data_IF_198232273604
#
_entry.id   IF_198232273604
#
_cell.length_a   1.000
_cell.length_b   1.000
_cell.length_c   1.000
_cell.angle_alpha   90.00
_cell.angle_beta   90.00
_cell.angle_gamma   90.00
#
_symmetry.space_group_name_H-M   'P 1'
#
loop_
_entity.id
_entity.type
_entity.pdbx_description
1 polymer ?
#
# COMPACT_ATOMS: atom_id res chain seq x y z
N UNK A 1 -3.91 19.27 -21.69
CA UNK A 1 -3.67 17.78 -21.53
C UNK A 1 -2.47 17.84 -20.60
N UNK A 2 -0.97 17.53 -21.68
CA UNK A 2 -0.14 17.39 -20.54
C UNK A 2 0.01 18.06 -19.56
N UNK A 3 0.40 19.91 -19.27
CA UNK A 3 0.66 21.02 -18.59
C UNK A 3 -0.55 19.84 -17.72
N UNK A 4 -1.55 19.98 -17.53
CA UNK A 4 -3.04 19.98 -16.38
C UNK A 4 -2.45 18.66 -15.85
N UNK A 5 -2.43 17.54 -16.25
CA UNK A 5 -1.83 16.41 -15.82
C UNK A 5 -0.57 16.64 -14.78
N UNK A 6 0.65 17.30 -15.20
CA UNK A 6 1.69 17.35 -14.97
C UNK A 6 1.43 18.29 -13.59
N UNK A 7 0.79 19.46 -13.72
CA UNK A 7 0.40 20.34 -12.51
C UNK A 7 -0.64 19.54 -11.66
N UNK A 8 -1.66 18.66 -11.67
CA UNK A 8 -1.85 17.96 -10.83
C UNK A 8 -1.24 16.90 -9.77
N UNK A 9 -0.10 16.45 -10.85
CA UNK A 9 0.46 15.37 -10.41
C UNK A 9 1.55 16.23 -9.00
N UNK A 10 2.06 17.36 -9.37
CA UNK A 10 2.98 18.13 -8.54
C UNK A 10 1.72 18.70 -7.14
N UNK A 11 0.61 18.73 -8.01
CA UNK A 11 -0.74 18.97 -6.72
C UNK A 11 -0.37 18.06 -5.37
N UNK A 12 -0.81 16.95 -6.49
CA UNK A 12 -0.67 15.57 -5.39
C UNK A 12 0.17 15.50 -4.58
N UNK A 13 1.49 15.39 -5.42
CA UNK A 13 2.87 15.55 -4.28
C UNK A 13 3.10 16.47 -3.70
N UNK A 14 2.95 17.76 -3.64
CA UNK A 14 2.88 18.49 -2.68
C UNK A 14 1.95 18.24 -1.58
N UNK A 15 1.04 17.80 -1.61
CA UNK A 15 -0.12 17.40 -0.56
C UNK A 15 0.92 16.41 0.81
N UNK A 16 0.93 15.42 -0.28
CA UNK A 16 1.63 14.33 0.32
C UNK A 16 2.85 14.60 1.39
N UNK A 17 3.46 15.18 0.57
CA UNK A 17 4.82 16.21 1.50
C UNK A 17 3.68 17.19 2.68
N UNK A 18 2.97 17.71 2.93
CA UNK A 18 2.40 18.33 3.48
C UNK A 18 1.81 17.20 4.87
N UNK A 19 1.01 16.57 4.52
CA UNK A 19 0.00 15.68 5.42
C UNK A 19 0.57 13.83 5.65
N UNK A 20 1.53 13.46 4.76
CA UNK A 20 1.88 12.59 5.34
C UNK A 20 2.69 12.51 6.74
N UNK A 21 1.92 11.49 7.74
CA UNK A 21 2.08 11.31 8.93
C UNK A 21 3.40 10.89 9.09
N UNK A 22 4.39 11.48 9.57
CA UNK A 22 5.92 10.75 9.56
C UNK A 22 5.51 9.68 10.49
N UNK A 23 5.24 10.07 11.54
CA UNK A 23 4.80 8.28 12.57
C UNK A 23 4.45 6.87 11.58
N UNK A 24 3.04 7.50 11.29
CA UNK A 24 2.57 6.05 10.66
C UNK A 24 3.86 6.11 9.03
N UNK A 25 4.32 6.66 9.44
CA UNK A 25 5.28 6.37 8.21
C UNK A 25 6.39 5.35 8.54
N UNK A 26 7.06 5.87 9.69
CA UNK A 26 7.67 5.18 10.18
C UNK A 26 7.88 3.62 11.08
N UNK A 27 5.97 3.67 11.50
CA UNK A 27 5.39 2.37 11.89
C UNK A 27 5.62 1.70 10.28
N UNK A 28 4.70 1.91 8.90
CA UNK A 28 5.10 1.10 8.29
C UNK A 28 6.25 0.54 7.26
N UNK A 29 7.77 1.49 7.87
CA UNK A 29 9.04 0.82 7.23
C UNK A 29 9.37 -0.15 8.58
N UNK A 30 9.20 0.25 9.94
CA UNK A 30 9.01 -1.26 10.73
C UNK A 30 8.53 -2.17 10.21
N UNK A 31 7.16 -2.82 10.28
CA UNK A 31 6.26 -3.30 9.78
C UNK A 31 6.86 -4.19 8.52
N UNK A 32 7.65 -3.23 7.44
CA UNK A 32 8.19 -4.28 6.29
C UNK A 32 9.45 -4.50 6.54
N UNK A 33 10.27 -3.95 7.57
CA UNK A 33 11.85 -4.74 8.05
C UNK A 33 11.41 -5.40 8.56
N UNK A 34 10.49 -5.98 9.42
CA UNK A 34 9.93 -6.89 10.56
C UNK A 34 9.05 -8.27 9.78
N UNK A 35 8.78 -7.87 8.60
CA UNK A 35 8.22 -8.98 8.64
C UNK A 35 8.82 -10.28 7.74
N UNK A 36 8.32 -11.41 8.05
CA UNK A 36 9.11 -12.94 7.40
C UNK A 36 8.82 -12.58 5.95
N UNK A 37 7.91 -12.49 5.46
CA UNK A 37 7.17 -12.41 4.32
C UNK A 37 6.06 -11.64 3.94
N UNK A 38 6.26 -10.73 2.82
CA UNK A 38 5.35 -9.83 2.52
C UNK A 38 3.99 -10.21 1.65
N UNK A 39 3.12 -9.22 1.59
CA UNK A 39 2.02 -10.17 0.61
C UNK A 39 1.11 -9.17 0.07
N UNK A 40 1.50 -8.62 -0.88
CA UNK A 40 0.83 -7.34 -1.97
C UNK A 40 -0.22 -7.50 -2.51
N UNK A 41 -1.59 -7.04 -2.25
CA UNK A 41 -2.53 -7.01 -2.70
C UNK A 41 -2.85 -5.46 -3.19
N UNK A 42 -3.42 -5.46 -4.91
CA UNK A 42 -4.25 -3.85 -5.05
C UNK A 42 -5.01 -4.43 -6.41
N UNK A 43 -6.27 -4.36 -6.20
CA UNK A 43 -7.32 -4.18 -6.79
C UNK A 43 -7.54 -2.78 -7.96
N UNK A 44 -8.03 -2.73 -9.35
CA UNK A 44 -8.11 -2.22 -9.94
C UNK A 44 -8.58 -0.83 -9.71
N UNK A 45 -8.17 0.43 -9.95
CA UNK A 45 -6.49 1.04 -10.44
C UNK A 45 -5.24 0.49 -9.50
N UNK A 46 -5.52 0.41 -8.50
CA UNK A 46 -4.30 0.00 -7.31
C UNK A 46 -3.29 -0.66 -7.82
N UNK A 47 -3.31 -1.86 -8.43
CA UNK A 47 -2.95 -2.87 -9.09
C UNK A 47 -1.41 -2.63 -9.52
N UNK A 48 -1.01 -0.94 -9.95
CA UNK A 48 -0.01 -0.70 -10.73
C UNK A 48 0.85 -0.06 -9.37
N UNK A 49 0.56 0.42 -7.93
CA UNK A 49 0.96 0.34 -7.39
C UNK A 49 1.67 -0.79 -6.49
N UNK A 50 0.86 -1.71 -6.14
CA UNK A 50 0.91 -2.86 -6.05
C UNK A 50 2.18 -4.06 -6.28
N UNK A 51 2.33 -3.85 -8.01
CA UNK A 51 3.46 -4.47 -8.98
C UNK A 51 4.32 -3.74 -8.33
N UNK A 52 4.52 -2.36 -8.39
CA UNK A 52 5.81 -1.32 -8.10
C UNK A 52 6.28 -1.74 -6.71
N UNK A 53 5.54 -1.83 -6.08
CA UNK A 53 5.86 -2.22 -4.57
C UNK A 53 6.55 -3.88 -4.52
N UNK A 54 5.68 -4.71 -5.01
CA UNK A 54 6.57 -6.18 -5.67
C UNK A 54 7.64 -6.01 -5.37
N UNK A 55 8.01 -5.35 -7.35
CA UNK A 55 9.58 -5.07 -7.59
C UNK A 55 10.26 -4.59 -6.99
N UNK A 56 9.96 -3.18 -6.32
CA UNK A 56 11.03 -2.80 -5.28
C UNK A 56 11.49 -3.62 -3.54
N UNK A 57 10.42 -4.68 -3.36
CA UNK A 57 10.61 -5.06 -2.39
C UNK A 57 11.74 -6.49 -2.48
N UNK A 58 11.21 -7.03 -4.07
CA UNK A 58 12.32 -7.46 -4.21
C UNK A 58 13.73 -7.78 -4.54
N UNK A 59 13.86 -5.91 -5.17
CA UNK A 59 15.04 -5.88 -5.19
C UNK A 59 15.62 -5.42 -3.87
N UNK A 60 15.20 -5.51 -2.86
CA UNK A 60 15.42 -4.91 -1.58
C UNK A 60 15.98 -6.47 -0.82
N UNK A 61 15.89 -7.56 -1.41
CA UNK A 61 16.27 -8.74 -0.95
C UNK A 61 14.50 -8.89 -0.21
N UNK A 62 13.45 -8.67 0.11
CA UNK A 62 12.29 -9.06 1.15
C UNK A 62 11.99 -10.19 0.39
N UNK A 63 11.61 -11.10 1.24
CA UNK A 63 10.51 -12.23 0.33
C UNK A 63 9.03 -11.64 0.44
N UNK A 64 9.18 -11.22 -1.21
CA UNK A 64 7.63 -10.70 -1.28
C UNK A 64 7.22 -11.36 -2.35
N UNK A 65 5.86 -11.18 -2.17
CA UNK A 65 5.23 -11.68 -3.36
C UNK A 65 4.17 -10.91 -3.26
N UNK A 66 3.52 -11.02 -5.05
CA UNK A 66 2.01 -10.37 -5.18
C UNK A 66 0.98 -11.20 -5.39
N UNK A 67 -0.38 -10.79 -5.08
CA UNK A 67 -1.31 -11.47 -5.27
C UNK A 67 -2.54 -11.08 -5.92
N UNK A 68 -2.12 -11.56 -7.25
CA UNK A 68 -2.99 -11.07 -8.54
C UNK A 68 -4.16 -11.74 -8.40
N UNK A 69 -4.69 -12.92 -7.61
CA UNK A 69 -6.25 -13.16 -7.40
C UNK A 69 -7.27 -12.43 -7.27
N UNK A 70 -8.55 -13.21 -7.69
CA UNK A 70 -9.49 -12.16 -7.34
C UNK A 70 -9.75 -12.42 -5.60
N UNK A 71 -10.42 -11.85 -5.32
CA UNK A 71 -10.75 -11.49 -3.50
C UNK A 71 -10.79 -12.43 -3.23
N UNK A 72 -12.07 -13.62 -3.56
CA UNK A 72 -12.34 -15.01 -3.08
C UNK A 72 -11.39 -15.72 -2.88
N UNK A 73 -10.30 -16.06 -4.06
CA UNK A 73 -9.23 -16.90 -3.99
C UNK A 73 -8.39 -16.58 -3.66
N UNK A 74 -8.14 -14.93 -3.13
CA UNK A 74 -7.20 -14.50 -2.27
C UNK A 74 -7.14 -14.74 -1.01
N UNK A 75 -8.43 -14.73 -0.57
CA UNK A 75 -9.10 -15.11 0.70
C UNK A 75 -8.40 -16.41 1.43
N UNK A 76 -8.23 -17.46 0.19
CA UNK A 76 -7.44 -19.02 0.66
C UNK A 76 -6.32 -18.68 0.59
N UNK A 77 -5.83 -17.93 0.09
CA UNK A 77 -4.04 -17.37 0.00
C UNK A 77 -3.90 -16.45 1.00
N UNK A 78 -4.46 -15.82 2.02
CA UNK A 78 -4.83 -15.35 3.06
C UNK A 78 -4.64 -16.58 4.48
N UNK A 79 -5.35 -17.67 4.01
CA UNK A 79 -5.43 -19.05 4.91
C UNK A 79 -4.08 -19.85 4.79
N UNK A 80 -3.04 -19.23 3.96
CA UNK A 80 -1.70 -20.11 3.95
C UNK A 80 -0.74 -19.36 4.85
N UNK A 81 -1.16 -17.65 4.94
CA UNK A 81 -0.13 -17.16 6.11
C UNK A 81 -0.22 -17.19 7.57
N UNK A 82 1.18 -16.53 7.71
CA UNK A 82 1.38 -16.50 9.29
C UNK A 82 1.71 -15.55 10.02
N UNK A 83 1.63 -15.34 11.62
CA UNK A 83 1.38 -13.87 12.22
C UNK A 83 2.45 -12.96 12.03
N UNK A 84 3.97 -13.86 11.01
CA UNK A 84 5.06 -13.48 11.03
C UNK A 84 5.24 -12.66 9.96
N UNK A 85 3.65 -13.15 9.37
CA UNK A 85 3.97 -12.21 7.04
C UNK A 85 3.14 -11.15 7.60
N UNK A 86 3.58 -10.37 6.33
CA UNK A 86 2.57 -8.98 6.58
C UNK A 86 2.07 -8.86 5.49
N UNK A 87 0.35 -8.50 5.21
CA UNK A 87 -0.26 -8.42 4.33
C UNK A 87 0.09 -6.39 3.97
N UNK A 88 -0.02 -6.11 3.00
CA UNK A 88 0.29 -4.81 2.37
C UNK A 88 -0.99 -4.81 1.08
N UNK A 89 -2.32 -4.04 1.61
CA UNK A 89 -3.47 -3.84 0.72
C UNK A 89 -3.36 -2.39 0.45
N UNK A 90 -3.42 -2.02 -1.23
CA UNK A 90 -3.60 -1.02 -1.62
C UNK A 90 -4.99 -1.07 -2.18
N UNK A 91 -5.65 0.50 -1.61
CA UNK A 91 -7.32 0.61 -2.90
C UNK A 91 -7.02 2.19 -2.96
N UNK A 92 -7.61 2.15 -4.21
CA UNK A 92 -7.74 3.77 -5.22
C UNK A 92 -9.13 3.32 -5.69
N UNK A 93 -10.23 2.97 -5.37
CA UNK A 93 -11.50 3.16 -5.94
C UNK A 93 -12.58 2.81 -4.72
N UNK A 94 -13.37 3.36 -4.74
CA UNK A 94 -14.97 3.39 -3.62
C UNK A 94 -15.42 2.35 -4.31
N UNK A 95 -15.64 2.01 -5.40
CA UNK A 95 -16.69 1.02 -6.42
C UNK A 95 -15.64 -0.52 -5.83
N UNK A 96 -14.85 -0.49 -5.09
CA UNK A 96 -14.35 -1.98 -4.98
C UNK A 96 -14.08 -2.34 -3.51
N UNK A 97 -14.78 -3.16 -2.65
CA UNK A 97 -13.97 -3.87 -2.24
C UNK A 97 -13.22 -5.01 -1.91
N UNK A 98 -12.72 -5.10 -2.71
CA UNK A 98 -11.99 -6.57 -3.04
C UNK A 98 -10.62 -6.49 -2.21
N UNK A 99 -10.31 -5.22 -1.96
CA UNK A 99 -8.92 -5.04 -1.13
C UNK A 99 -9.69 -5.34 0.69
N UNK A 100 -10.95 -4.35 0.49
CA UNK A 100 -11.24 -4.71 2.48
C UNK A 100 -11.51 -6.11 2.89
N UNK A 101 -12.10 -7.02 1.58
CA UNK A 101 -12.32 -7.89 1.92
C UNK A 101 -11.20 -8.88 2.81
N UNK A 102 -10.02 -8.81 1.57
CA UNK A 102 -8.95 -9.59 1.78
C UNK A 102 -8.28 -8.85 2.80
N UNK A 103 -8.27 -7.93 2.92
CA UNK A 103 -7.57 -7.31 4.44
C UNK A 103 -8.55 -7.55 5.56
N UNK A 104 -9.94 -7.63 5.75
CA UNK A 104 -10.81 -8.47 6.39
C UNK A 104 -10.51 -9.83 7.28
N UNK A 105 -9.80 -10.52 5.75
CA UNK A 105 -9.41 -12.17 6.20
C UNK A 105 -8.36 -12.30 7.02
N UNK A 106 -7.36 -11.47 6.73
CA UNK A 106 -6.35 -11.12 7.08
C UNK A 106 -6.15 -11.06 8.73
N UNK A 107 -6.89 -9.92 9.12
CA UNK A 107 -7.21 -9.08 10.58
C UNK A 107 -8.13 -10.14 11.39
N UNK A 108 -8.96 -11.14 10.76
CA UNK A 108 -9.68 -12.59 11.49
C UNK A 108 -8.08 -13.35 11.61
N UNK A 109 -7.52 -13.32 10.94
CA UNK A 109 -6.47 -14.60 11.15
C UNK A 109 -4.89 -13.80 12.25
N UNK A 110 -5.51 -12.55 12.58
CA UNK A 110 -4.62 -12.01 13.20
C UNK A 110 -3.13 -11.67 12.56
N UNK A 111 -2.98 -11.98 11.23
CA UNK A 111 -1.57 -11.90 10.14
C UNK A 111 -1.82 -9.92 9.78
N UNK A 112 -0.70 -9.48 10.28
CA UNK A 112 -0.61 -7.77 10.17
C UNK A 112 -0.91 -7.23 9.20
N UNK A 113 -1.47 -6.60 9.13
CA UNK A 113 -2.03 -5.27 7.68
C UNK A 113 -1.38 -4.28 7.44
N UNK A 114 -0.74 -3.94 6.91
CA UNK A 114 -0.62 -2.45 6.63
C UNK A 114 -1.12 -1.81 5.05
N UNK A 115 -1.98 -1.24 5.36
CA UNK A 115 -2.80 -0.83 4.59
C UNK A 115 -2.54 1.25 3.69
N UNK A 116 -3.05 1.19 2.48
CA UNK A 116 -3.22 2.24 2.16
C UNK A 116 -4.34 2.73 1.23
N UNK A 117 -5.64 3.69 1.60
CA UNK A 117 -6.39 3.93 0.67
C UNK A 117 -6.32 5.44 0.44
N UNK A 118 -7.16 5.82 -0.56
CA UNK A 118 -7.34 7.67 -0.51
C UNK A 118 -8.61 7.57 0.48
N UNK A 119 -9.18 8.87 1.21
CA UNK A 119 -9.65 9.24 2.53
C UNK A 119 -9.33 8.27 3.74
N UNK A 120 -9.34 8.88 4.94
CA UNK A 120 -9.07 8.92 6.48
C UNK A 120 -10.44 7.49 6.91
N UNK A 121 -11.52 8.19 6.10
CA UNK A 121 -12.58 7.63 6.39
C UNK A 121 -13.17 6.14 5.82
N UNK A 122 -12.21 5.40 4.79
CA UNK A 122 -11.96 4.06 3.94
C UNK A 122 -11.95 3.62 4.86
N UNK A 123 -12.96 1.74 4.51
CA UNK A 123 -13.51 0.87 5.57
C UNK A 123 -12.19 0.01 5.65
N UNK A 124 -10.81 0.16 4.85
CA UNK A 124 -9.81 -0.36 5.35
C UNK A 124 -8.70 0.30 6.29
N UNK A 125 -9.71 1.36 6.72
CA UNK A 125 -8.50 2.02 8.50
C UNK A 125 -9.24 0.87 9.38
N UNK A 126 -10.76 0.13 9.51
CA UNK A 126 -10.73 -0.64 10.43
C UNK A 126 -10.36 -1.68 9.92
N UNK A 127 -9.86 -2.41 8.98
CA UNK A 127 -9.57 -3.58 8.50
C UNK A 127 -7.62 -3.93 8.41
N UNK A 128 -7.19 -2.58 8.60
CA UNK A 128 -5.90 -2.82 8.98
C UNK A 128 -5.19 -2.90 10.34
N UNK A 129 -3.85 -2.55 10.62
CA UNK A 129 -3.19 -2.39 11.50
C UNK A 129 -2.70 -1.15 12.04
N UNK A 130 -1.93 -0.78 10.13
CA UNK A 130 -1.62 0.79 9.97
C UNK A 130 -2.27 0.72 9.20
N UNK A 131 -2.97 2.20 8.85
CA UNK A 131 -3.30 2.81 7.84
C UNK A 131 -3.42 4.21 7.43
N UNK A 132 -2.52 4.77 6.50
CA UNK A 132 -2.46 6.00 5.77
C UNK A 132 -3.14 5.99 4.92
N UNK A 133 -3.93 7.26 4.80
CA UNK A 133 -4.64 7.71 3.68
C UNK A 133 -3.88 8.63 2.84
N UNK A 134 -4.43 8.48 1.66
CA UNK A 134 -3.80 9.61 0.53
C UNK A 134 -4.84 10.58 0.92
N UNK A 135 -4.85 11.52 0.22
CA UNK A 135 -5.69 12.82 -0.32
C UNK A 135 -6.66 11.93 -0.90
N UNK A 136 -7.78 12.28 -0.86
CA UNK A 136 -8.70 12.43 -2.16
C UNK A 136 -8.69 13.20 -3.30
N UNK A 137 -8.75 13.16 -4.67
CA UNK A 137 -8.80 14.00 -5.59
C UNK A 137 -9.76 13.97 -6.04
N UNK A 138 -10.72 15.09 -6.43
CA UNK A 138 -11.80 15.03 -7.02
C UNK A 138 -12.34 14.97 -8.53
N UNK A 139 -13.12 14.46 -8.65
CA UNK A 139 -13.56 13.38 -9.89
C UNK A 139 -13.20 13.99 -10.93
N UNK A 140 -11.96 13.07 -12.03
CA UNK A 140 -11.95 12.73 -13.37
C UNK A 140 -11.69 11.56 -13.55
N UNK A 141 -12.03 10.95 -14.43
CA UNK A 141 -11.89 9.65 -15.22
C UNK A 141 -10.18 9.08 -15.44
N UNK A 142 -9.48 9.94 -15.29
CA UNK A 142 -8.00 9.61 -14.96
C UNK A 142 -7.29 10.92 -13.59
N UNK A 143 -7.03 9.73 -12.97
CA UNK A 143 -6.46 10.34 -11.72
C UNK A 143 -4.42 10.26 -11.89
N UNK A 144 -4.11 11.45 -11.41
CA UNK A 144 -2.59 11.37 -11.32
C UNK A 144 -1.98 9.89 -10.45
N UNK A 145 -1.25 9.44 -11.00
CA UNK A 145 -0.65 8.27 -10.06
C UNK A 145 1.12 8.82 -9.93
N UNK A 146 1.13 9.90 -10.35
CA UNK A 146 3.04 10.13 -9.40
C UNK A 146 2.64 10.46 -8.05
N UNK A 147 1.59 10.68 -7.57
CA UNK A 147 1.73 10.94 -5.64
C UNK A 147 1.82 9.34 -5.43
N UNK A 148 0.72 8.19 -5.34
CA UNK A 148 1.23 7.12 -5.01
C UNK A 148 2.15 6.41 -5.19
N UNK A 149 3.02 6.18 -6.89
CA UNK A 149 3.90 6.13 -7.26
C UNK A 149 4.69 6.31 -6.19
N UNK A 150 5.45 8.03 -5.92
CA UNK A 150 6.25 8.06 -4.99
C UNK A 150 5.89 8.23 -3.76
N UNK A 151 4.96 7.68 -3.44
CA UNK A 151 4.83 6.92 -1.70
C UNK A 151 5.45 5.98 -1.72
N UNK A 152 5.16 5.25 -2.76
CA UNK A 152 5.76 3.70 -2.65
C UNK A 152 7.32 3.88 -3.01
N UNK A 153 8.28 4.61 -3.35
CA UNK A 153 8.98 4.70 -4.00
C UNK A 153 9.71 5.42 -2.33
N UNK A 154 9.15 6.19 -2.03
CA UNK A 154 9.56 7.02 0.00
C UNK A 154 9.41 5.77 0.32
N UNK A 155 8.76 4.87 0.39
CA UNK A 155 8.59 3.73 1.63
C UNK A 155 9.83 2.83 1.07
N UNK A 156 10.15 2.53 -0.20
CA UNK A 156 11.41 1.46 -0.73
C UNK A 156 12.62 2.03 0.15
N UNK A 157 12.94 3.93 -0.74
CA UNK A 157 13.97 4.24 -0.30
C UNK A 157 14.62 4.06 1.41
N UNK A 158 13.43 4.58 2.23
CA UNK A 158 13.46 4.84 3.91
C UNK A 158 13.69 2.94 4.20
N UNK A 159 12.96 2.16 3.72
CA UNK A 159 13.30 0.95 4.01
C UNK A 159 14.86 0.48 3.72
N UNK A 160 15.21 0.70 2.45
CA UNK A 160 16.59 0.57 2.00
C UNK A 160 18.05 1.30 2.79
N UNK A 161 17.27 2.48 3.41
CA UNK A 161 18.63 3.18 4.32
C UNK A 161 18.28 2.35 5.90
N UNK A 162 17.45 2.28 6.14
CA UNK A 162 17.20 1.57 7.35
C UNK A 162 17.48 0.40 7.25
N UNK A 163 17.52 -0.91 6.66
CA UNK A 163 18.87 -2.11 6.53
C UNK A 163 20.04 -1.95 5.90
N UNK A 164 19.81 -1.04 5.76
CA UNK A 164 22.56 -0.38 5.27
C UNK A 164 22.72 0.41 6.72
N UNK A 165 21.87 0.97 7.63
CA UNK A 165 22.70 1.24 8.66
C UNK A 165 22.60 -0.61 9.19
N UNK A 166 21.60 -0.99 9.30
CA UNK A 166 22.47 -2.64 10.28
C UNK A 166 23.27 -3.66 9.83
N UNK A 167 23.79 -3.27 8.61
CA UNK A 167 24.69 -4.19 7.71
C UNK A 167 25.97 -3.92 7.96
#
# INVERSE_FOLDING_TARGET
>A
MLREVADRSILGIEDLKRNVDAGALHQAIQMLDQARSIHVVGYRPASWVAAYLFYGLTQLGCRCFRIDLPADAAQRHIALLETEDLLVAVCLSDDDDSAVRVASAARKRRIPVLAFAHSADHPLAVASDLFISFPEYPERRLQPWAPHITFAQALLAALEARRAERS
#
